data_IF_713305554248
#
_entry.id   IF_713305554248
#
_cell.length_a   1.000
_cell.length_b   1.000
_cell.length_c   1.000
_cell.angle_alpha   90.00
_cell.angle_beta   90.00
_cell.angle_gamma   90.00
#
_symmetry.space_group_name_H-M   'P 1'
#
loop_
_entity.id
_entity.type
_entity.pdbx_description
1 polymer ?
#
# COMPACT_ATOMS: atom_id res chain seq x y z
N UNK A 1 -13.01 -8.64 -5.01
CA UNK A 1 -11.99 -8.60 -3.93
C UNK A 1 -12.73 -6.97 -2.98
N UNK A 2 -13.00 -7.31 -2.01
CA UNK A 2 -13.78 -6.11 -0.70
C UNK A 2 -12.67 -5.96 0.14
N UNK A 3 -12.16 -4.82 0.47
CA UNK A 3 -11.95 -4.21 1.60
C UNK A 3 -12.61 -3.10 2.27
N UNK A 4 -12.84 -3.49 3.47
CA UNK A 4 -13.49 -1.99 4.36
C UNK A 4 -12.60 -1.80 5.63
N UNK A 5 -12.27 -0.66 5.34
CA UNK A 5 -11.27 0.48 6.09
C UNK A 5 -12.19 1.59 7.19
N UNK A 6 -11.90 1.64 8.32
CA UNK A 6 -12.52 2.59 9.02
C UNK A 6 -11.71 3.14 10.08
N UNK A 7 -11.27 4.94 9.52
CA UNK A 7 -10.43 5.74 10.37
C UNK A 7 -11.76 6.71 10.92
N UNK A 8 -11.12 7.25 12.36
CA UNK A 8 -11.69 8.41 12.70
C UNK A 8 -10.83 9.03 13.67
N UNK A 9 -10.61 10.48 13.28
CA UNK A 9 -9.64 11.08 14.67
C UNK A 9 -9.57 12.59 13.93
N UNK A 10 -8.56 13.04 14.56
CA UNK A 10 -8.06 14.58 13.79
C UNK A 10 -6.50 14.63 13.56
N UNK A 11 -6.04 14.65 12.08
CA UNK A 11 -5.53 14.30 10.92
C UNK A 11 -5.48 13.23 10.07
N UNK A 12 -5.73 13.59 9.10
CA UNK A 12 -5.99 13.02 7.64
C UNK A 12 -4.39 12.75 6.99
N UNK A 13 -4.19 12.00 6.13
CA UNK A 13 -3.10 11.87 5.14
C UNK A 13 -2.92 13.17 4.41
N UNK A 14 -1.81 14.15 5.12
CA UNK A 14 -1.43 15.45 4.16
C UNK A 14 -0.39 15.11 3.09
N UNK A 15 0.26 14.17 3.52
CA UNK A 15 1.64 13.74 2.42
C UNK A 15 2.17 12.32 2.40
N UNK A 16 2.57 11.37 1.46
CA UNK A 16 3.72 10.48 1.59
C UNK A 16 3.30 9.67 2.05
N UNK A 17 1.44 8.93 1.53
CA UNK A 17 0.92 7.90 1.77
C UNK A 17 1.05 6.68 1.27
N UNK A 18 1.53 5.55 1.76
CA UNK A 18 0.69 4.17 1.21
C UNK A 18 0.13 3.26 1.74
N UNK A 19 -0.63 2.67 1.56
CA UNK A 19 -1.30 1.80 2.16
C UNK A 19 -1.93 0.43 1.01
N UNK A 20 -1.80 -0.97 1.67
CA UNK A 20 -1.97 -1.98 1.15
C UNK A 20 -3.02 -2.62 2.06
N UNK A 21 -4.15 -2.91 1.54
CA UNK A 21 -5.10 -4.02 2.00
C UNK A 21 -5.20 -5.50 0.57
N UNK A 22 -4.14 -6.80 1.52
CA UNK A 22 -4.15 -7.41 0.88
C UNK A 22 -4.50 -8.63 1.68
N UNK A 23 -5.04 -9.57 0.22
CA UNK A 23 -5.79 -10.83 0.43
C UNK A 23 -5.46 -12.03 -0.12
N UNK A 24 -5.24 -13.07 0.80
CA UNK A 24 -5.34 -14.41 -0.61
C UNK A 24 -6.38 -15.17 -0.30
N UNK A 25 -6.84 -15.73 -1.40
CA UNK A 25 -7.46 -16.54 -1.93
C UNK A 25 -7.64 -17.63 -1.23
N UNK A 26 -9.14 -18.21 -0.48
CA UNK A 26 -8.58 -19.29 0.21
C UNK A 26 -8.26 -19.25 1.92
N UNK A 27 -7.80 -18.02 1.83
CA UNK A 27 -7.49 -18.03 3.15
C UNK A 27 -7.91 -17.09 3.84
N UNK A 28 -7.77 -17.52 5.40
CA UNK A 28 -8.59 -16.18 6.24
C UNK A 28 -7.41 -15.04 6.51
N UNK A 29 -5.87 -15.32 6.21
CA UNK A 29 -5.18 -14.33 6.47
C UNK A 29 -5.65 -12.66 5.53
N UNK A 30 -5.40 -11.84 6.52
CA UNK A 30 -5.88 -10.44 5.91
C UNK A 30 -4.77 -9.54 6.99
N UNK A 31 -4.75 -8.32 5.43
CA UNK A 31 -3.28 -8.10 6.07
C UNK A 31 -2.77 -6.41 5.66
N UNK A 32 -3.18 -5.46 6.71
CA UNK A 32 -2.92 -4.45 5.98
C UNK A 32 -1.57 -3.58 6.52
N UNK A 33 -1.31 -3.09 5.41
CA UNK A 33 0.21 -2.43 5.63
C UNK A 33 0.03 -1.01 5.27
N UNK A 34 0.23 -0.32 6.37
CA UNK A 34 0.90 1.42 6.26
C UNK A 34 1.55 2.10 6.57
N UNK A 35 2.10 2.66 5.50
CA UNK A 35 3.44 3.85 5.19
C UNK A 35 2.84 5.31 5.57
N UNK A 36 3.30 6.13 6.08
CA UNK A 36 2.96 8.27 5.86
C UNK A 36 3.93 8.18 6.30
N UNK A 37 4.58 9.24 5.90
CA UNK A 37 5.01 10.74 6.21
C UNK A 37 4.97 11.74 6.35
N UNK A 38 3.69 12.24 7.24
CA UNK A 38 3.07 13.36 7.48
C UNK A 38 3.36 14.17 7.84
N UNK A 39 3.41 15.65 7.27
CA UNK A 39 3.81 17.03 7.86
C UNK A 39 3.26 17.71 8.81
N UNK A 40 2.35 17.18 9.17
CA UNK A 40 1.64 18.15 10.07
C UNK A 40 0.36 17.08 10.72
N UNK A 41 1.03 17.04 12.25
CA UNK A 41 1.82 16.88 12.93
C UNK A 41 2.58 16.24 12.48
N UNK A 42 4.43 16.31 12.22
CA UNK A 42 5.44 15.36 11.63
C UNK A 42 5.09 14.20 12.32
N UNK A 43 4.69 13.19 11.62
CA UNK A 43 4.52 11.49 11.95
C UNK A 43 5.40 10.83 10.96
N UNK A 44 6.02 9.60 11.42
CA UNK A 44 6.15 8.64 10.69
C UNK A 44 5.67 7.46 11.23
N UNK A 45 4.70 6.75 10.17
CA UNK A 45 4.02 5.66 10.68
C UNK A 45 4.27 4.38 9.76
N UNK A 46 4.95 3.71 10.37
CA UNK A 46 5.35 1.91 9.22
C UNK A 46 4.58 1.04 10.22
N UNK A 47 3.66 0.89 9.78
CA UNK A 47 3.56 -0.52 10.53
C UNK A 47 2.11 -1.77 9.49
N UNK A 48 2.24 -3.09 9.87
CA UNK A 48 1.42 -3.81 9.33
C UNK A 48 1.09 -4.87 10.30
N UNK A 49 -0.52 -4.48 10.03
CA UNK A 49 -1.40 -5.98 10.74
C UNK A 49 -1.90 -6.68 10.46
N UNK A 50 -1.95 -8.17 10.87
CA UNK A 50 -2.12 -9.48 10.38
C UNK A 50 -3.22 -9.89 10.80
N UNK A 51 -4.22 -10.31 10.52
CA UNK A 51 -5.39 -11.23 11.18
C UNK A 51 -4.93 -12.58 10.18
N UNK A 52 -4.78 -13.70 11.36
CA UNK A 52 -4.19 -14.89 11.35
C UNK A 52 -5.65 -15.68 11.80
N UNK A 53 -5.45 -16.79 11.83
CA UNK A 53 -6.53 -17.40 12.70
C UNK A 53 -6.36 -17.98 14.24
N UNK A 54 -5.31 -17.15 14.71
CA UNK A 54 -4.79 -17.37 16.08
C UNK A 54 -4.74 -15.96 16.60
N UNK A 55 -5.44 -15.07 15.69
CA UNK A 55 -5.80 -13.49 16.41
C UNK A 55 -4.78 -12.22 15.41
N UNK A 56 -4.91 -11.54 15.86
CA UNK A 56 -3.94 -10.39 15.17
C UNK A 56 -3.19 -10.08 15.82
N UNK A 57 -1.87 -9.77 14.81
CA UNK A 57 -0.37 -9.81 14.77
C UNK A 57 0.32 -8.41 14.37
N UNK A 58 1.18 -8.30 14.66
CA UNK A 58 2.07 -6.87 14.05
C UNK A 58 3.32 -7.39 13.53
N UNK A 59 3.45 -7.38 12.40
CA UNK A 59 4.68 -7.52 11.61
C UNK A 59 5.36 -6.81 11.14
N UNK A 60 7.02 -6.39 11.52
CA UNK A 60 7.79 -5.36 10.95
C UNK A 60 8.30 -5.88 9.48
N UNK A 61 8.64 -4.52 8.76
CA UNK A 61 8.75 -4.95 7.79
C UNK A 61 9.33 -3.69 6.70
N UNK A 62 10.43 -4.19 5.55
CA UNK A 62 11.11 -3.00 4.66
C UNK A 62 10.24 -3.09 3.63
N UNK A 63 10.00 -1.85 2.66
CA UNK A 63 9.57 -1.62 1.55
C UNK A 63 10.91 -1.19 0.31
N UNK A 64 10.80 -1.15 -0.53
CA UNK A 64 11.67 -1.20 -1.59
C UNK A 64 10.35 -0.75 -3.22
N UNK A 65 10.48 -0.25 -4.18
CA UNK A 65 9.81 0.37 -5.20
C UNK A 65 10.61 -0.02 -6.31
N UNK A 66 10.19 -0.67 -7.61
CA UNK A 66 11.38 -0.63 -8.49
C UNK A 66 11.38 0.40 -9.56
N UNK A 67 12.35 0.99 -9.45
CA UNK A 67 12.90 2.43 -9.93
C UNK A 67 12.55 2.14 -11.90
N UNK A 68 12.50 1.29 -12.58
CA UNK A 68 12.14 0.92 -13.41
C UNK A 68 10.68 0.62 -13.95
N UNK A 69 9.94 0.30 -13.06
CA UNK A 69 8.32 -0.04 -13.34
C UNK A 69 7.24 0.81 -13.02
N UNK A 70 7.33 1.87 -13.53
CA UNK A 70 6.69 3.35 -13.29
C UNK A 70 5.99 3.50 -13.82
N UNK A 71 4.60 4.79 -13.74
CA UNK A 71 3.56 5.89 -14.75
C UNK A 71 3.36 6.66 -14.30
N UNK A 72 3.97 7.61 -15.08
CA UNK A 72 3.43 9.04 -14.96
C UNK A 72 2.43 9.74 -15.63
N UNK A 73 1.58 9.89 -14.60
CA UNK A 73 0.16 11.23 -15.16
C UNK A 73 1.04 12.05 -15.70
N UNK A 74 -0.17 12.12 -16.87
CA UNK A 74 -0.63 12.93 -18.15
C UNK A 74 -1.35 14.04 -17.04
N UNK A 75 -2.08 13.85 -16.40
CA UNK A 75 -3.23 15.22 -16.06
C UNK A 75 -2.11 15.53 -14.71
N UNK A 76 -1.33 15.13 -13.65
CA UNK A 76 -1.08 15.73 -12.51
C UNK A 76 0.53 15.42 -12.95
N UNK A 77 0.97 15.04 -13.92
CA UNK A 77 2.79 14.53 -13.70
C UNK A 77 3.39 14.12 -12.48
N UNK A 78 2.46 13.57 -12.08
CA UNK A 78 3.43 12.37 -10.54
C UNK A 78 3.30 11.45 -10.97
N UNK A 79 4.79 10.70 -11.07
CA UNK A 79 4.66 9.52 -11.31
C UNK A 79 4.77 8.30 -9.79
N UNK A 80 4.04 7.34 -10.44
CA UNK A 80 4.08 6.22 -9.76
C UNK A 80 4.53 4.78 -9.82
N UNK A 81 5.44 4.03 -8.85
CA UNK A 81 5.74 3.24 -8.84
C UNK A 81 4.56 2.15 -8.89
N UNK A 82 4.78 1.21 -10.46
CA UNK A 82 3.71 -0.15 -10.56
C UNK A 82 4.03 -1.18 -9.85
N UNK A 83 5.42 -1.01 -9.13
CA UNK A 83 5.96 -2.19 -9.16
C UNK A 83 6.54 -2.17 -7.55
N UNK A 84 6.26 -2.80 -5.93
CA UNK A 84 6.78 -2.50 -4.49
C UNK A 84 7.02 -3.77 -4.09
N UNK A 85 8.10 -4.04 -3.50
CA UNK A 85 8.47 -5.53 -3.00
C UNK A 85 8.49 -4.95 -1.16
N UNK A 86 7.99 -5.86 -0.55
CA UNK A 86 7.61 -6.23 0.95
C UNK A 86 8.52 -7.16 1.71
N UNK A 87 9.57 -6.94 2.38
CA UNK A 87 10.32 -7.84 3.21
C UNK A 87 10.03 -7.49 4.61
N UNK A 88 9.37 -8.87 5.08
CA UNK A 88 8.67 -8.60 6.69
C UNK A 88 9.96 -9.26 7.57
N UNK A 89 10.10 -9.20 8.67
CA UNK A 89 11.06 -9.53 9.65
C UNK A 89 11.32 -10.75 10.05
N UNK A 90 9.96 -11.74 9.69
CA UNK A 90 9.87 -12.87 9.76
C UNK A 90 10.10 -13.61 8.90
N UNK A 91 10.76 -13.20 8.32
CA UNK A 91 11.54 -13.94 6.69
C UNK A 91 10.52 -13.88 5.32
N UNK A 92 9.20 -14.00 5.67
CA UNK A 92 8.68 -13.49 4.41
C UNK A 92 8.51 -12.33 3.63
N UNK A 93 7.95 -12.53 2.77
CA UNK A 93 8.54 -11.60 1.49
C UNK A 93 7.02 -11.35 0.33
N UNK A 94 6.88 -10.37 -0.29
CA UNK A 94 5.80 -10.23 -0.96
C UNK A 94 6.00 -8.99 -1.97
N UNK A 95 5.92 -9.61 -3.41
CA UNK A 95 5.96 -8.73 -4.80
C UNK A 95 4.74 -8.44 -4.63
N UNK A 96 4.21 -7.07 -4.72
CA UNK A 96 3.11 -6.35 -5.55
C UNK A 96 2.86 -5.66 -6.61
N UNK A 97 2.29 -6.23 -7.33
CA UNK A 97 2.08 -5.05 -8.83
C UNK A 97 0.91 -4.57 -9.15
N UNK A 98 0.73 -3.05 -9.67
CA UNK A 98 -0.69 -2.93 -9.82
C UNK A 98 -0.91 -3.50 -11.45
N UNK A 99 -2.21 -3.57 -11.22
CA UNK A 99 -2.46 -4.82 -12.79
C UNK A 99 -2.57 -3.73 -14.14
N UNK A 100 -2.90 -2.26 -14.22
CA UNK A 100 -2.68 -1.45 -15.19
C UNK A 100 -1.86 -0.54 -14.46
N UNK A 101 -1.81 0.20 -15.42
CA UNK A 101 -0.95 1.76 -15.19
C UNK A 101 -1.53 2.95 -14.64
N UNK A 102 -2.71 3.55 -15.10
CA UNK A 102 -3.35 4.37 -14.64
C UNK A 102 -4.23 4.27 -13.64
N UNK A 103 -4.05 4.32 -13.00
CA UNK A 103 -5.20 4.52 -11.35
C UNK A 103 -5.43 5.79 -10.97
N UNK A 104 -5.33 6.82 -11.24
CA UNK A 104 -4.73 8.13 -10.98
C UNK A 104 -6.76 8.67 -10.40
N UNK A 105 -7.06 9.23 -9.28
CA UNK A 105 -7.71 9.63 -8.88
C UNK A 105 -7.66 11.38 -8.93
N UNK A 106 -7.67 12.28 -9.81
CA UNK A 106 -7.54 13.80 -9.84
C UNK A 106 -8.58 14.54 -10.02
N UNK A 107 -8.44 15.78 -8.94
CA UNK A 107 -9.40 16.49 -9.64
C UNK A 107 -8.36 17.72 -9.25
N UNK A 108 -8.66 19.34 -9.85
CA UNK A 108 -7.91 20.01 -10.17
C UNK A 108 -8.01 20.51 -8.24
N UNK A 109 -6.95 21.44 -7.71
CA UNK A 109 -6.97 21.86 -7.03
C UNK A 109 -7.01 20.89 -4.96
N UNK A 110 -7.11 19.73 -5.41
CA UNK A 110 -7.20 18.62 -4.47
C UNK A 110 -5.72 17.56 -4.70
N UNK A 111 -5.51 17.27 -3.61
CA UNK A 111 -4.80 15.73 -3.20
C UNK A 111 -4.93 14.82 -4.16
N UNK A 112 -3.91 14.69 -5.27
CA UNK A 112 -4.24 13.84 -5.83
C UNK A 112 -4.07 12.05 -5.57
N UNK A 113 -4.67 11.04 -5.89
CA UNK A 113 -4.45 9.83 -5.18
C UNK A 113 -4.38 8.67 -6.32
N UNK A 114 -3.76 7.51 -6.45
CA UNK A 114 -4.37 6.54 -7.07
C UNK A 114 -4.57 5.59 -5.61
N UNK A 115 -5.56 4.76 -6.22
CA UNK A 115 -6.46 3.30 -6.07
C UNK A 115 -5.99 2.47 -6.69
N UNK A 116 -5.33 1.69 -6.62
CA UNK A 116 -5.18 0.42 -7.75
C UNK A 116 -4.93 -1.05 -7.30
N UNK A 117 -5.71 -1.53 -8.12
CA UNK A 117 -5.83 -3.01 -8.34
C UNK A 117 -4.72 -3.61 -8.22
N UNK A 118 -3.88 -4.52 -7.12
CA UNK A 118 -2.90 -5.13 -7.89
C UNK A 118 -2.94 -7.03 -7.38
N UNK A 119 -1.99 -7.70 -8.12
CA UNK A 119 -1.33 -9.25 -7.85
C UNK A 119 -0.48 -8.88 -7.06
N UNK A 120 -0.66 -10.53 -6.13
CA UNK A 120 0.82 -10.03 -5.09
C UNK A 120 1.00 -11.64 -5.33
N UNK A 121 2.03 -11.70 -5.45
CA UNK A 121 3.16 -13.16 -5.48
C UNK A 121 4.23 -13.05 -4.36
N UNK A 122 4.91 -14.37 -3.74
CA UNK A 122 5.74 -14.52 -3.18
C UNK A 122 5.63 -15.56 -1.88
N UNK A 123 6.13 -15.27 -0.58
CA UNK A 123 5.64 -16.11 0.39
C UNK A 123 5.67 -15.73 1.94
N UNK A 124 4.06 -15.74 2.00
CA UNK A 124 3.62 -15.23 3.37
C UNK A 124 2.49 -16.19 4.10
N UNK A 125 3.21 -16.35 5.36
CA UNK A 125 1.93 -16.94 6.11
C UNK A 125 1.33 -18.15 5.51
N UNK A 126 2.42 -18.83 4.87
CA UNK A 126 2.34 -20.01 4.08
C UNK A 126 1.49 -19.70 2.44
N UNK A 127 1.11 -18.51 2.09
CA UNK A 127 0.17 -18.27 0.97
C UNK A 127 1.42 -17.78 0.15
N UNK A 128 1.11 -17.91 -1.04
CA UNK A 128 2.01 -17.82 -2.19
C UNK A 128 1.33 -16.75 -3.50
N UNK A 129 0.54 -16.44 -2.96
CA UNK A 129 -0.25 -15.90 -4.32
C UNK A 129 -1.84 -15.01 -3.85
N UNK A 130 -1.45 -13.99 -4.22
CA UNK A 130 -3.16 -13.06 -3.81
C UNK A 130 -3.61 -11.58 -4.64
N UNK A 131 -3.97 -11.50 -3.89
CA UNK A 131 -4.28 -9.71 -4.45
C UNK A 131 -4.42 -8.54 -3.68
N UNK A 132 -4.14 -6.98 -3.91
CA UNK A 132 -4.08 -5.93 -3.20
C UNK A 132 -4.54 -4.87 -3.51
N UNK A 133 -5.37 -3.74 -2.65
CA UNK A 133 -5.53 -3.13 -2.77
C UNK A 133 -4.55 -2.02 -3.08
N UNK A 134 -4.12 -0.98 -3.49
CA UNK A 134 -3.02 -0.23 -3.47
C UNK A 134 -3.22 1.20 -3.29
N UNK A 135 -3.71 1.85 -2.04
CA UNK A 135 -3.50 3.40 -2.44
C UNK A 135 -2.27 4.11 -1.78
N UNK A 136 -2.46 5.53 -2.92
CA UNK A 136 -0.82 6.04 -2.81
C UNK A 136 -1.46 7.76 -2.91
N UNK A 137 -0.88 8.52 -2.20
CA UNK A 137 -0.69 9.89 -1.57
C UNK A 137 0.81 10.48 -2.19
N UNK A 138 0.78 10.63 -3.49
CA UNK A 138 2.87 11.04 -3.44
C UNK A 138 3.11 12.39 -2.72
N UNK A 139 4.13 12.60 -2.46
CA UNK A 139 4.93 13.56 -1.21
C UNK A 139 4.29 14.98 -2.14
N UNK A 140 3.86 16.02 -0.45
CA UNK A 140 3.65 17.37 -1.49
C UNK A 140 5.07 18.17 -1.81
N UNK A 141 5.70 17.99 -1.67
CA UNK A 141 7.23 18.65 -1.85
C UNK A 141 8.26 17.55 -2.27
N UNK A 142 9.12 17.62 -3.41
CA UNK A 142 9.69 17.34 -3.94
C UNK A 142 11.36 17.91 -3.39
#
# INVERSE_FOLDING_TARGET
>A
MTWYDRQYGIGGIDSDFTWFGIQFPGSDIRTSVWLSNNEVPEQRLRFATVRTAHGLEMVRFNITASRADVWTSPNSNNTYQKRRFIDFANGDFLEIQSVREDHEIYAEGTLTATSAFATVEGQFFGQKRGFALIDVVPPTSL
#
